data_IF_593704223263
#
_entry.id   IF_593704223263
#
_cell.length_a   1.000
_cell.length_b   1.000
_cell.length_c   1.000
_cell.angle_alpha   90.00
_cell.angle_beta   90.00
_cell.angle_gamma   90.00
#
_symmetry.space_group_name_H-M   'P 1'
#
loop_
_entity.id
_entity.type
_entity.pdbx_description
1 polymer ?
#
# COMPACT_ATOMS: atom_id res chain seq x y z
N UNK A 1 -2.77 -10.59 10.30
CA UNK A 1 -2.44 -9.18 10.97
C UNK A 1 -3.29 -8.38 10.46
N UNK A 2 -4.15 -7.18 11.22
CA UNK A 2 -4.66 -6.21 10.95
C UNK A 2 -3.85 -5.24 9.91
N UNK A 3 -4.48 -5.08 9.18
CA UNK A 3 -4.43 -3.73 8.47
C UNK A 3 -3.95 -2.46 9.48
N UNK A 4 -4.42 -2.16 10.34
CA UNK A 4 -3.67 -0.89 11.14
C UNK A 4 -2.25 -1.58 11.64
N UNK A 5 -2.05 -2.59 12.25
CA UNK A 5 -0.37 -3.25 12.24
C UNK A 5 0.11 -2.71 11.16
N UNK A 6 -0.37 -3.44 10.27
CA UNK A 6 0.54 -3.48 9.02
C UNK A 6 0.79 -1.94 8.50
N UNK A 7 0.32 -0.98 8.26
CA UNK A 7 0.26 0.14 8.09
C UNK A 7 1.74 0.94 9.38
N UNK A 8 1.78 0.26 10.49
CA UNK A 8 2.57 0.56 11.52
C UNK A 8 3.87 -0.44 11.47
N UNK A 9 3.86 -1.06 10.66
CA UNK A 9 4.68 -2.16 10.22
C UNK A 9 5.88 -1.38 8.84
N UNK A 10 4.78 -0.90 7.52
CA UNK A 10 5.29 -0.21 6.71
C UNK A 10 6.20 0.97 6.82
N UNK A 11 5.60 1.68 8.23
CA UNK A 11 6.24 2.85 8.45
C UNK A 11 7.41 2.40 9.13
N UNK A 12 7.55 1.58 10.19
CA UNK A 12 8.46 0.81 10.65
C UNK A 12 10.00 0.15 9.67
N UNK A 13 9.58 -0.57 8.73
CA UNK A 13 10.11 -0.40 7.38
C UNK A 13 10.86 0.51 6.82
N UNK A 14 10.25 1.61 6.62
CA UNK A 14 10.27 2.61 5.90
C UNK A 14 11.45 3.51 6.65
N UNK A 15 11.50 3.61 8.02
CA UNK A 15 12.11 4.59 8.57
C UNK A 15 13.50 4.27 9.32
N UNK A 16 13.35 2.44 9.29
CA UNK A 16 14.86 1.98 9.89
C UNK A 16 14.89 0.98 8.94
N UNK A 17 14.82 0.18 8.69
CA UNK A 17 15.22 -0.77 7.73
C UNK A 17 15.34 -0.77 6.64
N UNK A 18 14.80 0.25 6.05
CA UNK A 18 15.23 0.45 4.63
C UNK A 18 15.72 1.98 4.44
N UNK A 19 15.83 2.44 5.53
CA UNK A 19 16.32 3.79 5.44
C UNK A 19 17.36 4.05 4.07
N UNK A 20 17.66 5.28 3.32
CA UNK A 20 18.17 5.40 2.13
C UNK A 20 17.97 4.31 1.24
N UNK A 21 17.57 3.39 1.22
CA UNK A 21 17.20 2.20 -0.40
C UNK A 21 16.08 3.15 -0.75
N UNK A 22 15.81 4.38 -1.70
CA UNK A 22 14.96 4.96 -2.25
C UNK A 22 14.20 4.02 -2.92
N UNK A 23 14.55 2.95 -3.91
CA UNK A 23 13.57 1.79 -4.46
C UNK A 23 12.33 1.24 -3.79
N UNK A 24 13.12 0.51 -2.63
CA UNK A 24 12.14 0.27 -1.85
C UNK A 24 11.26 0.83 -1.07
N UNK A 25 11.87 2.31 -0.43
CA UNK A 25 11.06 3.13 0.28
C UNK A 25 9.66 3.91 -0.41
N UNK A 26 9.70 4.20 -2.16
CA UNK A 26 9.14 4.10 -2.70
C UNK A 26 7.77 3.21 -3.50
N UNK A 27 8.25 1.91 -3.10
CA UNK A 27 7.16 1.08 -3.44
C UNK A 27 6.48 0.79 -2.12
N UNK A 28 7.17 0.99 -0.47
CA UNK A 28 6.46 1.39 0.43
C UNK A 28 5.18 1.90 0.96
N UNK A 29 5.82 3.10 0.19
CA UNK A 29 4.38 4.37 0.25
C UNK A 29 3.66 4.26 -0.55
N UNK A 30 4.42 3.18 -1.69
CA UNK A 30 2.99 3.26 -2.98
C UNK A 30 1.83 2.14 -2.31
N UNK A 31 2.23 1.68 -1.00
CA UNK A 31 1.41 0.48 -0.49
C UNK A 31 0.50 0.94 0.53
N UNK A 32 1.32 1.80 1.27
CA UNK A 32 0.43 2.37 2.19
C UNK A 32 -0.36 3.31 1.64
N UNK A 33 -0.22 4.63 0.36
CA UNK A 33 -1.29 4.53 -0.62
C UNK A 33 -2.48 3.45 -0.99
N UNK A 34 -2.01 2.71 -1.01
CA UNK A 34 -2.75 1.86 -1.51
C UNK A 34 -4.03 1.61 -0.53
N UNK A 35 -3.50 1.06 0.56
CA UNK A 35 -4.62 0.91 1.82
C UNK A 35 -5.31 1.88 2.42
N UNK A 36 -4.98 2.93 2.12
CA UNK A 36 -5.71 4.31 2.62
C UNK A 36 -6.76 4.42 1.52
N UNK A 37 -6.39 4.69 0.12
CA UNK A 37 -7.29 4.08 -0.80
C UNK A 37 -8.20 3.46 -0.82
N UNK A 38 -8.44 2.23 -0.16
CA UNK A 38 -8.95 1.50 -0.13
C UNK A 38 -10.06 1.60 1.38
N UNK A 39 -9.15 1.83 2.37
CA UNK A 39 -10.15 2.39 3.48
C UNK A 39 -10.93 4.05 2.95
N UNK A 40 -10.75 4.90 2.48
CA UNK A 40 -11.20 5.83 1.71
C UNK A 40 -12.34 5.25 0.92
N UNK A 41 -12.78 4.61 0.18
CA UNK A 41 -13.50 3.79 -0.57
C UNK A 41 -14.69 2.65 0.04
N UNK A 42 -14.24 2.73 1.61
CA UNK A 42 -14.88 1.71 2.46
C UNK A 42 -14.54 0.53 2.41
N UNK A 43 -13.93 -0.09 1.05
CA UNK A 43 -13.65 -1.51 0.47
C UNK A 43 -12.90 -2.32 1.65
N UNK A 44 -11.77 -1.68 2.66
CA UNK A 44 -11.38 -2.88 3.66
C UNK A 44 -11.10 -1.68 4.84
N UNK A 45 -11.26 -2.32 5.89
CA UNK A 45 -11.01 -1.24 7.55
C UNK A 45 -9.69 -1.66 7.96
N UNK A 46 -9.42 -0.96 8.85
CA UNK A 46 -8.24 -1.25 9.86
C UNK A 46 -7.98 -2.16 10.58
N UNK A 47 -9.58 -2.95 10.74
CA UNK A 47 -9.27 -4.06 11.54
C UNK A 47 -9.48 -5.39 10.59
N UNK A 48 -9.69 -5.26 9.14
CA UNK A 48 -9.29 -6.61 8.48
C UNK A 48 -7.97 -7.28 8.80
N UNK A 49 -8.19 -8.28 8.65
CA UNK A 49 -7.16 -9.62 8.55
C UNK A 49 -6.48 -9.11 6.73
N UNK A 50 -5.17 -8.55 6.93
CA UNK A 50 -3.74 -8.41 5.77
C UNK A 50 -3.82 -9.54 5.00
N UNK A 51 -3.76 -10.97 5.58
CA UNK A 51 -3.60 -11.85 4.84
C UNK A 51 -4.96 -12.12 3.87
N UNK A 52 -5.85 -11.80 4.42
CA UNK A 52 -7.46 -12.02 3.73
C UNK A 52 -7.87 -11.02 2.41
N UNK A 53 -7.58 -9.85 2.64
CA UNK A 53 -7.74 -8.32 1.79
C UNK A 53 -6.03 -8.04 0.92
N UNK A 54 -5.03 -8.69 0.87
CA UNK A 54 -3.74 -8.58 0.77
C UNK A 54 -3.92 -8.18 -1.06
N UNK A 55 -4.73 -9.20 -1.48
CA UNK A 55 -4.87 -9.44 -2.59
C UNK A 55 -5.45 -7.85 -3.28
N UNK A 56 -6.58 -7.16 -2.78
CA UNK A 56 -6.97 -5.73 -3.53
C UNK A 56 -6.22 -4.40 -2.98
N UNK A 57 -5.23 -4.67 -2.67
CA UNK A 57 -4.26 -4.04 -2.11
C UNK A 57 -3.08 -3.97 -3.16
N UNK A 58 -2.96 -4.68 -3.91
CA UNK A 58 -1.93 -5.30 -4.94
C UNK A 58 -2.41 -4.89 -5.80
N UNK A 59 -4.22 -5.33 -6.17
CA UNK A 59 -4.47 -4.93 -7.41
C UNK A 59 -4.61 -3.51 -7.69
N UNK A 60 -5.00 -2.48 -6.52
CA UNK A 60 -4.70 -1.13 -6.59
C UNK A 60 -3.81 -0.71 -6.93
N UNK A 61 -2.91 -1.06 -6.76
CA UNK A 61 -1.29 -0.22 -6.86
C UNK A 61 -1.28 -0.88 -8.39
N UNK A 62 -1.05 -2.17 -8.67
CA UNK A 62 -1.43 -2.42 -10.29
C UNK A 62 -2.39 -1.66 -11.17
N UNK A 63 -3.83 -0.90 -11.04
CA UNK A 63 -4.93 -0.18 -11.17
C UNK A 63 -3.71 1.59 -11.56
N UNK A 64 -3.55 1.72 -10.15
CA UNK A 64 -2.80 3.43 -10.20
C UNK A 64 -1.63 3.40 -11.46
N UNK A 65 -0.83 1.96 -11.41
CA UNK A 65 0.37 2.26 -12.55
C UNK A 65 -0.06 2.34 -13.56
N UNK A 66 -1.55 1.35 -14.05
CA UNK A 66 -1.85 1.22 -15.46
C UNK A 66 -2.52 2.82 -15.84
N UNK A 67 -3.06 3.19 -14.60
CA UNK A 67 -3.70 4.48 -15.09
C UNK A 67 -2.58 5.86 -15.57
N UNK A 68 -0.94 5.76 -14.73
CA UNK A 68 -0.81 7.00 -15.11
C UNK A 68 0.21 5.73 -16.44
N UNK A 69 0.12 5.29 -16.82
CA UNK A 69 0.60 4.33 -18.52
C UNK A 69 -0.29 4.73 -19.34
N UNK A 70 -1.26 4.98 -19.35
CA UNK A 70 -2.68 4.91 -19.89
C UNK A 70 -2.57 6.43 -20.45
N UNK A 71 -1.86 7.69 -19.40
CA UNK A 71 -1.91 9.26 -20.33
C UNK A 71 -0.86 9.38 -20.97
N UNK A 72 -0.20 8.41 -21.96
CA UNK A 72 0.73 8.63 -23.09
C UNK A 72 -0.17 8.43 -23.96
N UNK A 73 -1.03 9.48 -24.62
CA UNK A 73 -1.32 9.32 -25.76
C UNK A 73 -2.36 10.67 -26.11
#
# INVERSE_FOLDING_TARGET
MSIHEMQVFLGDLYRNDYKGDELIQINLVQMGWAIERLIDKGIITPFDDYDEVSHLIFDEIDFEQRSKHGKTN
#
